data_IF_545067217036
#
_entry.id   IF_545067217036
#
_cell.length_a   1.000
_cell.length_b   1.000
_cell.length_c   1.000
_cell.angle_alpha   90.00
_cell.angle_beta   90.00
_cell.angle_gamma   90.00
#
_symmetry.space_group_name_H-M   'P 1'
#
loop_
_entity.id
_entity.type
_entity.pdbx_description
1 polymer ?
#
# COMPACT_ATOMS: atom_id res chain seq x y z
N UNK A 1 -36.04 -5.57 7.40
CA UNK A 1 -34.35 -5.74 7.30
C UNK A 1 -34.21 -4.11 7.69
N UNK A 2 -33.72 -3.72 8.75
CA UNK A 2 -33.22 -2.59 9.30
C UNK A 2 -31.41 -2.54 9.52
N UNK A 3 -31.20 -2.43 8.05
CA UNK A 3 -29.71 -1.86 8.29
C UNK A 3 -29.19 -0.75 8.99
N UNK A 4 -28.51 -1.43 10.00
CA UNK A 4 -28.02 -0.47 11.45
C UNK A 4 -26.95 0.86 10.80
N UNK A 5 -27.58 2.14 11.04
CA UNK A 5 -26.95 3.64 11.00
C UNK A 5 -25.51 3.21 11.25
N UNK A 6 -24.48 2.89 9.90
CA UNK A 6 -23.20 2.94 9.75
C UNK A 6 -22.61 4.33 10.28
N UNK A 7 -22.15 4.26 11.38
CA UNK A 7 -21.42 5.91 12.17
C UNK A 7 -20.00 5.94 11.32
N UNK A 8 -19.79 6.96 10.48
CA UNK A 8 -18.85 6.79 9.91
C UNK A 8 -17.88 8.42 11.13
N UNK A 9 -17.95 7.95 12.61
CA UNK A 9 -17.13 8.70 13.30
C UNK A 9 -15.72 8.27 12.99
N UNK A 10 -14.76 9.46 11.93
CA UNK A 10 -13.52 9.12 11.64
C UNK A 10 -12.79 9.25 12.41
N UNK A 11 -12.55 9.29 13.61
CA UNK A 11 -12.03 9.63 15.18
C UNK A 11 -10.82 8.39 15.11
N UNK A 12 -11.25 6.92 14.63
CA UNK A 12 -9.94 5.94 14.87
C UNK A 12 -9.17 6.18 13.30
N UNK A 13 -9.05 6.90 12.36
CA UNK A 13 -8.31 6.56 11.33
C UNK A 13 -7.45 7.73 11.40
N UNK A 14 -7.85 8.85 12.10
CA UNK A 14 -6.17 9.74 12.23
C UNK A 14 -5.19 9.02 12.78
N UNK A 15 -5.35 8.47 14.19
CA UNK A 15 -4.53 7.38 14.78
C UNK A 15 -3.22 6.57 13.77
N UNK A 16 -3.65 6.42 12.39
CA UNK A 16 -2.78 5.59 12.27
C UNK A 16 -2.12 5.77 11.01
N UNK A 17 -2.61 7.15 10.45
CA UNK A 17 -2.02 8.02 9.23
C UNK A 17 -0.56 8.63 10.05
N UNK A 18 -0.58 8.57 11.44
CA UNK A 18 0.64 9.46 11.74
C UNK A 18 1.17 8.37 12.45
N UNK A 19 1.03 6.83 12.41
CA UNK A 19 2.20 6.07 12.81
C UNK A 19 3.59 5.77 11.89
N UNK A 20 3.69 5.93 10.23
CA UNK A 20 5.07 6.09 9.76
C UNK A 20 6.07 7.46 10.03
N UNK A 21 5.22 8.79 9.76
CA UNK A 21 5.72 9.76 10.56
C UNK A 21 6.31 9.50 12.05
N UNK A 22 5.93 8.71 12.87
CA UNK A 22 5.86 8.51 13.86
C UNK A 22 7.48 7.63 13.83
N UNK A 23 7.94 6.37 12.86
CA UNK A 23 8.95 5.64 13.17
C UNK A 23 10.07 6.53 12.50
N UNK A 24 9.91 7.45 11.49
CA UNK A 24 11.13 8.01 11.32
C UNK A 24 11.62 9.08 12.58
N UNK A 25 10.67 9.95 12.96
CA UNK A 25 10.74 10.90 14.12
C UNK A 25 11.81 9.78 15.39
N UNK A 26 11.11 8.73 15.56
CA UNK A 26 11.91 7.82 16.67
C UNK A 26 13.11 7.46 16.06
N UNK A 27 13.22 6.91 14.88
CA UNK A 27 14.43 6.89 14.38
C UNK A 27 15.81 7.93 14.80
N UNK A 28 15.17 9.33 14.31
CA UNK A 28 16.05 10.43 14.19
C UNK A 28 16.24 10.77 15.14
N UNK A 29 15.50 10.65 16.51
CA UNK A 29 15.67 10.80 18.20
C UNK A 29 16.35 9.87 18.87
N UNK A 30 16.38 8.44 18.69
CA UNK A 30 17.23 7.55 18.97
C UNK A 30 18.75 7.80 18.61
N UNK A 31 18.99 8.19 17.14
CA UNK A 31 20.34 8.64 16.72
C UNK A 31 21.01 10.07 17.56
N UNK A 32 20.27 11.00 17.96
CA UNK A 32 20.54 12.14 18.54
C UNK A 32 21.05 11.62 20.21
N UNK A 33 20.13 10.94 20.02
CA UNK A 33 20.48 10.72 21.85
C UNK A 33 21.51 10.25 21.97
N UNK A 34 21.72 8.73 20.82
CA UNK A 34 23.18 8.28 20.79
C UNK A 34 24.71 9.06 20.38
N UNK A 35 24.33 9.93 19.71
CA UNK A 35 25.21 11.70 19.54
C UNK A 35 25.29 12.54 20.45
N UNK A 36 24.50 12.68 21.23
CA UNK A 36 24.31 13.52 22.21
C UNK A 36 25.31 12.98 23.55
N UNK A 37 24.95 10.98 24.43
CA UNK A 37 26.10 10.21 24.72
C UNK A 37 27.55 10.31 24.19
N UNK A 38 27.85 10.19 23.61
CA UNK A 38 28.77 9.85 22.67
C UNK A 38 29.70 11.46 22.88
N UNK A 39 29.39 12.43 22.66
CA UNK A 39 29.58 13.89 22.85
C UNK A 39 30.04 14.03 24.45
N UNK A 40 29.00 13.72 24.85
CA UNK A 40 29.31 13.80 26.61
C UNK A 40 30.31 12.43 26.87
N UNK A 41 30.71 11.63 25.63
CA UNK A 41 31.60 10.80 26.27
C UNK A 41 33.36 11.26 26.39
N UNK A 42 33.48 11.97 25.01
CA UNK A 42 34.22 12.54 24.62
C UNK A 42 34.73 13.68 25.77
N UNK A 43 33.85 14.87 26.35
CA UNK A 43 34.24 15.62 27.06
C UNK A 43 34.12 15.39 28.44
N UNK A 44 33.20 14.82 29.21
CA UNK A 44 33.02 14.72 30.08
C UNK A 44 32.58 13.25 30.60
N UNK A 45 32.91 12.52 30.89
CA UNK A 45 33.14 10.93 31.07
C UNK A 45 32.02 10.59 32.66
N UNK A 46 32.83 11.13 33.60
CA UNK A 46 31.46 11.08 34.31
C UNK A 46 30.13 11.36 34.50
N UNK A 47 29.92 12.89 34.05
CA UNK A 47 28.50 13.41 33.57
C UNK A 47 28.03 12.30 32.68
N UNK A 48 28.44 11.63 31.56
CA UNK A 48 27.90 10.50 30.72
C UNK A 48 27.40 9.54 31.16
N UNK A 49 28.67 8.92 32.47
CA UNK A 49 28.05 7.58 33.05
C UNK A 49 27.14 7.85 33.92
N UNK A 50 26.34 9.25 34.74
CA UNK A 50 25.60 9.28 35.11
C UNK A 50 24.13 9.89 34.49
N UNK A 51 24.64 10.40 33.33
CA UNK A 51 23.19 10.62 32.39
C UNK A 51 22.82 9.12 31.99
N UNK A 52 23.46 8.50 31.75
CA UNK A 52 23.31 6.88 30.97
C UNK A 52 22.35 5.83 32.03
N UNK A 53 23.02 6.07 33.72
CA UNK A 53 22.24 5.37 34.63
C UNK A 53 20.98 6.12 34.85
N UNK A 54 20.63 7.62 35.08
CA UNK A 54 19.47 7.94 34.80
C UNK A 54 18.55 7.41 33.97
N UNK A 55 18.81 7.36 32.61
CA UNK A 55 18.04 6.82 31.86
C UNK A 55 17.89 5.26 31.53
N UNK A 56 18.77 4.76 32.36
CA UNK A 56 18.68 2.96 32.56
C UNK A 56 17.45 2.81 33.27
N UNK A 57 17.15 3.48 34.68
CA UNK A 57 16.26 3.89 35.84
C UNK A 57 15.24 4.06 34.38
N UNK A 58 14.90 5.50 34.09
CA UNK A 58 14.05 5.77 33.48
C UNK A 58 13.26 4.68 32.48
N UNK A 59 14.50 4.08 31.90
CA UNK A 59 13.84 2.73 30.96
C UNK A 59 12.80 1.50 32.09
N UNK A 60 13.50 1.20 33.14
CA UNK A 60 13.37 0.54 33.76
C UNK A 60 11.68 0.75 34.30
N UNK A 61 11.74 2.03 34.94
CA UNK A 61 10.29 2.58 35.39
C UNK A 61 8.94 2.21 34.22
N UNK A 62 8.93 2.78 33.26
CA UNK A 62 8.33 2.92 31.92
C UNK A 62 8.35 1.65 31.59
N UNK A 63 8.89 0.10 31.71
CA UNK A 63 9.12 -1.09 31.39
C UNK A 63 7.88 -1.62 32.62
N UNK A 64 8.34 -1.31 33.58
CA UNK A 64 7.30 -1.90 35.02
C UNK A 64 5.69 -1.41 34.67
N UNK A 65 5.79 -0.10 34.27
CA UNK A 65 4.03 0.48 33.41
C UNK A 65 3.03 -0.15 32.80
N UNK A 66 4.41 -1.11 31.62
CA UNK A 66 3.89 -1.87 31.15
C UNK A 66 3.98 -0.80 29.64
N UNK A 67 4.71 -0.11 29.58
CA UNK A 67 4.88 0.91 28.18
C UNK A 67 5.39 0.38 27.14
N UNK A 68 5.59 0.16 26.44
CA UNK A 68 6.32 -0.41 25.04
C UNK A 68 7.15 0.62 24.43
N UNK A 69 8.76 0.48 24.76
CA UNK A 69 9.48 1.28 24.37
C UNK A 69 10.50 0.75 22.94
N UNK A 70 10.32 2.02 22.24
CA UNK A 70 10.67 1.86 20.97
C UNK A 70 12.07 2.53 20.18
N UNK A 71 12.90 2.38 20.91
CA UNK A 71 14.25 2.91 21.10
C UNK A 71 15.30 2.84 20.04
N UNK A 72 14.85 1.14 20.04
CA UNK A 72 17.06 0.50 19.19
C UNK A 72 16.25 0.85 17.45
N UNK A 73 17.46 1.49 17.21
CA UNK A 73 17.62 2.35 15.61
C UNK A 73 17.97 1.26 14.91
N UNK A 74 18.39 -0.39 15.03
CA UNK A 74 18.56 -1.30 13.97
C UNK A 74 17.00 -2.06 13.70
N UNK A 75 15.75 -2.01 14.21
CA UNK A 75 15.20 -2.42 14.55
C UNK A 75 13.76 -1.26 13.81
N UNK A 76 14.05 -0.45 14.24
CA UNK A 76 13.78 0.86 13.63
C UNK A 76 13.66 1.05 12.22
N UNK A 77 14.51 0.97 11.52
CA UNK A 77 15.24 0.56 10.26
C UNK A 77 14.72 -0.32 9.48
N UNK A 78 15.22 -1.56 10.21
CA UNK A 78 14.16 -2.68 9.53
C UNK A 78 12.58 -2.24 9.63
N UNK A 79 11.80 -1.75 10.90
CA UNK A 79 10.39 -1.55 10.43
C UNK A 79 10.26 -0.42 8.98
N UNK A 80 11.31 0.41 9.08
CA UNK A 80 10.86 1.09 8.27
C UNK A 80 10.82 0.67 6.46
N UNK A 81 11.90 -0.66 6.15
CA UNK A 81 12.22 -1.44 5.40
C UNK A 81 10.90 -2.50 4.79
N UNK A 82 10.22 -3.06 6.01
CA UNK A 82 9.28 -3.89 5.93
C UNK A 82 7.64 -2.70 5.75
N UNK A 83 7.66 -1.36 6.01
CA UNK A 83 6.90 -0.70 5.91
C UNK A 83 7.07 0.01 3.81
N UNK A 84 7.98 0.01 3.30
CA UNK A 84 8.30 -0.02 2.00
C UNK A 84 8.20 -0.98 1.47
N UNK A 85 8.25 -2.26 1.46
CA UNK A 85 8.14 -3.72 1.12
C UNK A 85 6.73 -3.57 0.86
N UNK A 86 6.05 -3.92 2.00
CA UNK A 86 4.52 -3.31 1.65
C UNK A 86 3.94 -2.81 0.86
N UNK A 87 4.12 -1.79 0.99
CA UNK A 87 4.26 -0.32 -0.23
C UNK A 87 4.24 -0.71 -1.54
N UNK A 88 5.40 -1.41 -1.61
CA UNK A 88 5.61 -1.71 -2.96
C UNK A 88 5.02 -3.01 -3.81
N UNK A 89 5.04 -3.84 -2.61
CA UNK A 89 3.90 -5.23 -3.12
C UNK A 89 2.63 -4.67 -3.46
N UNK A 90 1.88 -3.61 -2.36
CA UNK A 90 0.56 -3.30 -2.03
C UNK A 90 0.21 -2.12 -4.06
N UNK A 91 1.85 -1.67 -4.03
CA UNK A 91 0.93 -0.98 -5.54
C UNK A 91 1.35 -2.04 -6.67
N UNK A 92 2.57 -2.76 -6.70
CA UNK A 92 2.53 -4.05 -7.70
C UNK A 92 1.35 -4.88 -8.17
N UNK A 93 0.15 -5.23 -6.94
CA UNK A 93 -0.93 -6.24 -6.86
C UNK A 93 -1.84 -4.72 -7.47
N UNK A 94 -1.70 -3.78 -7.36
CA UNK A 94 -3.07 -2.41 -7.70
C UNK A 94 -2.51 -2.19 -9.20
N UNK A 95 -1.29 -2.37 -9.71
CA UNK A 95 -0.87 -2.09 -11.13
C UNK A 95 -1.83 -3.36 -12.15
N UNK A 96 -1.74 -4.71 -11.45
CA UNK A 96 -1.92 -5.84 -11.82
C UNK A 96 -3.65 -5.77 -12.10
N UNK A 97 -3.82 -5.45 -10.93
CA UNK A 97 -5.60 -5.29 -10.85
C UNK A 97 -6.31 -4.39 -11.78
N UNK A 98 -5.26 -3.21 -12.20
CA UNK A 98 -5.97 -2.59 -13.46
C UNK A 98 -5.62 -2.87 -14.68
N UNK A 99 -4.17 -3.25 -15.28
CA UNK A 99 -4.47 -4.29 -16.15
C UNK A 99 -5.12 -5.27 -16.54
N UNK A 100 -5.66 -6.52 -15.57
CA UNK A 100 -6.59 -7.56 -15.66
C UNK A 100 -7.67 -6.80 -15.81
N UNK A 101 -8.17 -5.27 -15.35
CA UNK A 101 -9.65 -5.15 -15.56
C UNK A 101 -9.41 -4.50 -17.43
N UNK A 102 -8.64 -3.93 -17.00
CA UNK A 102 -8.30 -3.19 -18.84
C UNK A 102 -8.63 -4.07 -20.06
N UNK A 103 -7.51 -5.54 -19.93
CA UNK A 103 -7.69 -6.85 -20.65
C UNK A 103 -8.63 -7.17 -20.58
N UNK A 104 -9.77 -7.45 -19.61
CA UNK A 104 -10.89 -8.45 -19.39
C UNK A 104 -12.15 -7.30 -20.60
N UNK A 105 -12.37 -5.63 -20.37
CA UNK A 105 -12.58 -5.45 -21.06
C UNK A 105 -12.14 -5.06 -22.30
N UNK A 106 -11.27 -5.12 -22.51
CA UNK A 106 -10.69 -5.32 -24.07
C UNK A 106 -11.45 -6.22 -24.57
N UNK A 107 -11.09 -7.59 -24.05
CA UNK A 107 -11.61 -8.82 -24.43
C UNK A 107 -13.25 -8.42 -24.50
N UNK A 108 -13.87 -8.45 -23.91
CA UNK A 108 -15.27 -8.29 -24.17
C UNK A 108 -15.54 -7.45 -25.21
N UNK A 109 -14.82 -5.98 -25.49
CA UNK A 109 -15.69 -5.57 -26.48
C UNK A 109 -14.73 -6.37 -27.70
N UNK A 110 -13.32 -6.58 -27.69
CA UNK A 110 -13.22 -7.57 -28.85
C UNK A 110 -14.08 -8.62 -29.49
N UNK A 111 -14.79 -9.39 -28.68
CA UNK A 111 -15.59 -10.27 -28.73
C UNK A 111 -16.91 -9.55 -29.13
N UNK A 112 -17.50 -8.72 -28.51
CA UNK A 112 -18.73 -7.78 -29.30
C UNK A 112 -17.87 -7.34 -30.79
N UNK A 113 -17.06 -6.70 -31.13
CA UNK A 113 -17.38 -6.49 -32.24
C UNK A 113 -16.88 -7.44 -33.06
N UNK A 114 -16.44 -8.72 -32.93
CA UNK A 114 -16.09 -9.89 -33.43
C UNK A 114 -17.84 -10.13 -33.91
N UNK A 115 -18.67 -10.83 -32.66
CA UNK A 115 -20.29 -10.98 -33.28
C UNK A 115 -20.87 -10.12 -33.98
N UNK A 116 -20.71 -8.81 -34.09
CA UNK A 116 -21.27 -7.63 -34.47
C UNK A 116 -20.59 -7.88 -36.58
N UNK A 117 -19.51 -8.01 -36.58
CA UNK A 117 -18.95 -7.90 -38.13
C UNK A 117 -19.45 -9.88 -38.23
N UNK A 118 -19.47 -10.63 -37.59
CA UNK A 118 -20.13 -12.00 -37.80
C UNK A 118 -22.06 -12.04 -38.31
N UNK A 119 -22.51 -11.15 -37.54
CA UNK A 119 -23.87 -10.77 -37.81
C UNK A 119 -24.08 -10.10 -39.55
N UNK A 120 -23.33 -8.90 -39.37
CA UNK A 120 -23.04 -7.96 -40.62
C UNK A 120 -22.77 -8.61 -41.94
N UNK A 121 -21.85 -9.64 -41.54
CA UNK A 121 -21.59 -10.83 -42.94
C UNK A 121 -22.65 -11.56 -43.52
N UNK A 122 -23.03 -12.78 -42.01
CA UNK A 122 -24.32 -13.50 -42.02
C UNK A 122 -25.61 -12.79 -42.83
N UNK A 123 -25.74 -11.58 -42.77
CA UNK A 123 -26.89 -10.94 -43.36
C UNK A 123 -26.73 -10.56 -44.59
N UNK A 124 -25.20 -9.76 -45.18
CA UNK A 124 -24.91 -9.82 -46.26
C UNK A 124 -24.95 -11.56 -47.61
N UNK A 125 -24.59 -12.40 -46.69
CA UNK A 125 -24.25 -13.67 -47.41
C UNK A 125 -25.56 -14.30 -47.48
N UNK A 126 -26.77 -14.20 -46.87
CA UNK A 126 -27.80 -14.61 -47.00
C UNK A 126 -28.80 -13.57 -47.84
N UNK A 127 -28.88 -12.50 -47.96
CA UNK A 127 -28.73 -11.65 -49.42
C UNK A 127 -28.57 -12.16 -50.75
N UNK A 128 -27.07 -12.45 -50.66
CA UNK A 128 -26.40 -12.52 -51.74
C UNK A 128 -27.47 -14.54 -51.99
N UNK A 129 -27.07 -14.89 -50.76
CA UNK A 129 -28.22 -16.89 -51.59
C UNK A 129 -28.98 -16.69 -52.19
N UNK A 130 -29.98 -15.53 -51.84
CA UNK A 130 -31.37 -15.45 -52.02
C UNK A 130 -31.71 -15.19 -53.36
N UNK A 131 -30.93 -13.98 -53.40
CA UNK A 131 -30.58 -13.21 -55.05
C UNK A 131 -29.76 -14.29 -56.20
N UNK A 132 -28.74 -15.52 -55.66
CA UNK A 132 -28.47 -16.47 -56.20
C UNK A 132 -29.46 -17.15 -56.90
N UNK A 133 -30.66 -17.42 -55.82
CA UNK A 133 -31.22 -18.59 -55.86
C UNK A 133 -33.04 -17.95 -56.38
N UNK A 134 -32.64 -16.75 -57.06
CA UNK A 134 -33.53 -15.91 -57.73
C UNK A 134 -32.76 -15.74 -59.28
N UNK A 135 -31.80 -16.35 -59.55
CA UNK A 135 -31.40 -16.22 -61.03
C UNK A 135 -30.97 -14.84 -61.19
N UNK A 136 -30.22 -14.20 -59.98
CA UNK A 136 -29.70 -12.76 -60.86
C UNK A 136 -27.95 -12.54 -60.20
N UNK A 137 -27.68 -12.48 -61.27
CA UNK A 137 -25.70 -12.67 -61.42
C UNK A 137 -25.75 -11.63 -59.98
N UNK A 138 -24.73 -12.33 -59.40
CA UNK A 138 -24.33 -11.56 -58.09
C UNK A 138 -23.13 -11.34 -58.28
N UNK A 139 -22.34 -9.62 -58.38
CA UNK A 139 -21.06 -9.73 -57.94
C UNK A 139 -20.12 -10.42 -56.79
#
# INVERSE_FOLDING_TARGET
>A
MIFGKLDFSDDGIKSEKNKGKKIKALLTNAEKKKEKIEKLKSSDPEKAIAVEEKEKWKKAILLSENKKLKDDPELLKKSLKRKEKIKKKSAKEWQERKERVEERQQKRQKKRTKNIREKKKGKMDHKKKLAKKKGKIVP
#
